data_IF_545745777673
#
_entry.id   IF_545745777673
#
_cell.length_a   1.000
_cell.length_b   1.000
_cell.length_c   1.000
_cell.angle_alpha   90.00
_cell.angle_beta   90.00
_cell.angle_gamma   90.00
#
_symmetry.space_group_name_H-M   'P 1'
#
loop_
_entity.id
_entity.type
_entity.pdbx_description
1 polymer ?
#
# COMPACT_ATOMS: atom_id res chain seq x y z
N UNK A 1 18.98 -56.48 28.00
CA UNK A 1 19.22 -56.40 26.29
C UNK A 1 20.61 -56.66 26.37
N UNK A 2 20.85 -57.49 24.92
CA UNK A 2 22.19 -57.78 24.69
C UNK A 2 22.79 -56.00 23.97
N UNK A 3 24.35 -55.88 24.05
CA UNK A 3 25.06 -54.58 23.83
C UNK A 3 24.57 -53.79 22.35
N UNK A 4 23.87 -54.04 21.64
CA UNK A 4 23.36 -54.50 20.39
C UNK A 4 22.26 -53.21 20.52
N UNK A 5 21.56 -54.08 21.04
CA UNK A 5 20.00 -52.83 21.42
C UNK A 5 19.80 -51.92 22.13
N UNK A 6 20.80 -51.67 22.90
CA UNK A 6 21.07 -50.74 23.77
C UNK A 6 21.73 -49.75 22.78
N UNK A 7 22.59 -49.80 22.12
CA UNK A 7 22.90 -48.60 20.78
C UNK A 7 22.40 -48.65 20.33
N UNK A 8 21.87 -49.37 19.25
CA UNK A 8 20.70 -48.56 18.34
C UNK A 8 19.46 -47.71 18.80
N UNK A 9 19.08 -48.24 20.68
CA UNK A 9 18.47 -47.10 21.14
C UNK A 9 18.81 -46.06 20.96
N UNK A 10 20.59 -45.78 21.48
CA UNK A 10 21.01 -44.43 21.59
C UNK A 10 20.91 -43.70 19.98
N UNK A 11 21.24 -44.56 19.06
CA UNK A 11 21.59 -43.87 17.69
C UNK A 11 20.31 -43.17 16.82
N UNK A 12 19.44 -44.30 17.47
CA UNK A 12 18.08 -43.92 16.89
C UNK A 12 17.30 -42.44 17.85
N UNK A 13 17.61 -42.55 18.78
CA UNK A 13 17.21 -41.31 19.81
C UNK A 13 18.03 -40.24 19.33
N UNK A 14 19.45 -40.23 19.09
CA UNK A 14 20.19 -39.40 18.59
C UNK A 14 19.44 -38.55 17.27
N UNK A 15 19.14 -39.22 16.21
CA UNK A 15 18.57 -38.97 15.34
C UNK A 15 16.94 -38.30 15.44
N UNK A 16 16.41 -38.32 16.16
CA UNK A 16 15.35 -38.00 16.15
C UNK A 16 15.40 -36.75 17.35
N UNK A 17 16.22 -36.65 18.44
CA UNK A 17 16.69 -35.26 18.71
C UNK A 17 17.01 -34.16 17.51
N UNK A 18 17.97 -34.77 16.57
CA UNK A 18 18.71 -34.01 15.72
C UNK A 18 17.73 -33.46 14.69
N UNK A 19 16.10 -34.52 13.97
CA UNK A 19 15.20 -34.27 13.38
C UNK A 19 14.51 -33.14 14.04
N UNK A 20 14.03 -33.35 15.42
CA UNK A 20 13.13 -32.10 15.91
C UNK A 20 14.00 -31.38 15.82
N UNK A 21 15.29 -31.02 16.36
CA UNK A 21 16.22 -29.54 16.12
C UNK A 21 15.71 -28.87 14.85
N UNK A 22 15.83 -29.59 13.63
CA UNK A 22 15.95 -29.16 12.63
C UNK A 22 14.93 -28.71 12.26
N UNK A 23 13.59 -29.07 12.61
CA UNK A 23 12.29 -28.85 12.48
C UNK A 23 11.91 -27.80 12.94
N UNK A 24 12.66 -27.23 14.25
CA UNK A 24 12.16 -26.32 15.31
C UNK A 24 12.97 -25.04 14.31
N UNK A 25 14.30 -25.55 13.98
CA UNK A 25 15.46 -24.41 13.05
C UNK A 25 14.70 -23.80 11.99
N UNK A 26 14.19 -24.70 11.45
CA UNK A 26 13.21 -24.38 10.04
C UNK A 26 11.76 -23.57 10.34
N UNK A 27 11.78 -24.06 11.51
CA UNK A 27 9.96 -23.31 11.19
C UNK A 27 10.37 -21.58 12.17
N UNK A 28 11.53 -21.30 12.48
CA UNK A 28 12.05 -20.18 13.15
C UNK A 28 12.52 -19.45 12.11
N UNK A 29 13.22 -20.20 11.38
CA UNK A 29 13.74 -18.99 9.69
C UNK A 29 12.49 -18.59 8.83
N UNK A 30 11.46 -19.58 9.32
CA UNK A 30 10.36 -19.60 8.28
C UNK A 30 9.77 -18.83 8.41
N UNK A 31 9.47 -17.93 9.85
CA UNK A 31 8.32 -17.26 10.03
C UNK A 31 9.15 -15.71 9.82
N UNK A 32 10.87 -15.29 9.89
CA UNK A 32 11.68 -14.63 9.38
C UNK A 32 11.38 -14.06 8.06
N UNK A 33 11.78 -15.10 7.30
CA UNK A 33 11.86 -14.82 5.62
C UNK A 33 10.11 -14.17 5.26
N UNK A 34 8.91 -14.76 6.04
CA UNK A 34 7.80 -14.32 5.87
C UNK A 34 7.74 -12.78 6.22
N UNK A 35 8.05 -12.84 7.29
CA UNK A 35 8.05 -11.41 7.20
C UNK A 35 8.44 -10.61 6.57
N UNK A 36 9.89 -10.84 6.11
CA UNK A 36 10.86 -9.71 4.79
C UNK A 36 10.40 -10.07 4.33
N UNK A 37 9.72 -10.95 3.44
CA UNK A 37 8.53 -11.26 2.40
C UNK A 37 7.27 -10.40 2.37
N UNK A 38 6.69 -10.25 3.09
CA UNK A 38 5.24 -9.93 3.30
C UNK A 38 5.95 -8.03 3.32
N UNK A 39 6.96 -7.87 4.04
CA UNK A 39 7.36 -6.23 4.10
C UNK A 39 8.24 -5.74 2.68
N UNK A 40 8.58 -6.38 2.58
CA UNK A 40 9.07 -6.29 0.59
C UNK A 40 8.13 -6.19 -0.61
N UNK A 41 7.01 -6.81 0.21
CA UNK A 41 6.32 -7.05 -1.02
C UNK A 41 5.04 -5.94 -1.14
N UNK A 42 5.05 -5.33 0.57
CA UNK A 42 4.04 -4.24 0.38
C UNK A 42 4.81 -3.08 0.10
N UNK A 43 6.29 -2.98 0.25
CA UNK A 43 7.15 -1.87 -0.13
C UNK A 43 7.22 -1.74 -1.38
N UNK A 44 6.83 -2.62 -2.58
CA UNK A 44 7.09 -2.87 -3.88
C UNK A 44 6.09 -2.43 -4.63
N UNK A 45 4.66 -2.94 -3.89
CA UNK A 45 3.57 -2.64 -4.33
C UNK A 45 3.02 -1.10 -3.90
N UNK A 46 3.57 -0.46 -3.30
CA UNK A 46 3.69 0.96 -2.58
C UNK A 46 4.30 2.07 -3.83
N UNK A 47 5.31 1.37 -4.07
CA UNK A 47 6.30 2.10 -4.93
C UNK A 47 6.14 1.77 -6.33
N UNK A 48 4.95 0.54 -6.67
CA UNK A 48 4.45 0.39 -7.67
C UNK A 48 3.47 1.01 -8.46
N UNK A 49 2.04 1.38 -7.32
CA UNK A 49 1.33 2.47 -7.46
C UNK A 49 1.27 3.59 -7.10
N UNK A 50 2.58 4.31 -6.47
CA UNK A 50 2.87 5.54 -6.76
C UNK A 50 3.37 5.80 -8.11
N UNK A 51 4.32 5.46 -8.42
CA UNK A 51 4.88 5.13 -9.66
C UNK A 51 3.71 5.10 -11.00
N UNK A 52 3.00 4.41 -11.10
CA UNK A 52 1.60 4.33 -11.97
C UNK A 52 0.89 5.43 -11.86
N UNK A 53 0.79 6.25 -10.51
CA UNK A 53 -0.63 7.37 -10.12
C UNK A 53 0.62 8.56 -10.70
N UNK A 54 1.86 8.41 -10.80
CA UNK A 54 2.50 9.54 -11.02
C UNK A 54 2.43 9.51 -12.77
N UNK A 55 2.70 8.82 -13.02
CA UNK A 55 2.52 8.57 -15.21
C UNK A 55 0.77 8.78 -15.10
N UNK A 56 0.27 8.06 -14.50
CA UNK A 56 -1.32 8.60 -14.78
C UNK A 56 -1.90 9.93 -14.29
N UNK A 57 -1.32 10.71 -13.26
CA UNK A 57 -1.19 11.85 -13.18
C UNK A 57 -0.56 12.84 -14.46
N UNK A 58 0.71 12.41 -15.12
CA UNK A 58 1.19 13.57 -15.68
C UNK A 58 0.30 13.02 -17.41
N UNK A 59 0.24 12.09 -17.60
CA UNK A 59 -1.07 11.74 -18.42
C UNK A 59 -2.27 12.11 -18.74
N UNK A 60 -2.99 12.61 -17.68
CA UNK A 60 -4.51 12.89 -17.63
C UNK A 60 -4.24 14.73 -17.89
N UNK A 61 -2.93 15.37 -17.03
CA UNK A 61 -2.99 16.96 -17.35
C UNK A 61 -1.88 17.06 -17.51
N UNK A 62 -0.28 16.38 -18.14
CA UNK A 62 0.74 16.83 -18.80
C UNK A 62 1.41 18.36 -17.65
N UNK A 63 0.66 18.03 -16.55
CA UNK A 63 0.91 18.82 -15.40
C UNK A 63 -0.10 20.17 -15.04
N UNK A 64 -0.08 20.18 -13.46
CA UNK A 64 -0.98 21.06 -12.85
C UNK A 64 -0.42 22.27 -12.23
N UNK A 65 -1.06 23.28 -12.92
CA UNK A 65 -0.80 24.52 -12.61
C UNK A 65 -1.54 25.74 -11.75
N UNK A 66 -1.76 26.73 -11.07
CA UNK A 66 -3.13 27.15 -10.28
C UNK A 66 -2.81 28.62 -11.24
N UNK A 67 -3.89 29.14 -12.03
CA UNK A 67 -4.50 29.83 -12.60
C UNK A 67 -5.97 30.40 -12.29
N UNK A 68 -5.67 31.67 -11.49
CA UNK A 68 -7.00 32.36 -11.27
C UNK A 68 -7.75 31.86 -10.26
N UNK A 69 -7.18 30.56 -9.37
CA UNK A 69 -8.07 30.52 -8.17
C UNK A 69 -8.02 28.72 -8.45
N UNK A 70 -8.38 28.76 -9.77
CA UNK A 70 -8.33 27.14 -10.29
C UNK A 70 -7.02 26.37 -10.90
N UNK A 71 -6.98 25.10 -9.99
CA UNK A 71 -6.35 24.11 -10.41
C UNK A 71 -6.56 23.55 -11.75
N UNK A 72 -6.03 23.93 -13.06
CA UNK A 72 -6.03 22.96 -14.17
C UNK A 72 -4.70 22.48 -15.04
N UNK A 73 -4.83 21.68 -15.52
CA UNK A 73 -3.45 20.74 -16.54
C UNK A 73 -3.14 22.11 -17.37
N UNK A 74 -1.75 21.91 -17.71
CA UNK A 74 -1.08 22.44 -18.72
C UNK A 74 -1.77 21.82 -20.03
N UNK A 75 -2.28 21.24 -20.35
CA UNK A 75 -2.85 20.66 -21.64
C UNK A 75 -4.50 21.14 -21.31
N UNK A 76 -5.06 21.98 -20.86
CA UNK A 76 -6.56 22.84 -20.60
C UNK A 76 -6.93 22.01 -19.97
N UNK A 77 -7.26 20.47 -19.18
CA UNK A 77 -8.31 20.36 -18.22
C UNK A 77 -8.20 20.77 -16.87
N UNK A 78 -9.58 21.22 -16.61
CA UNK A 78 -9.84 21.22 -15.21
C UNK A 78 -9.51 19.84 -13.85
N UNK A 79 -8.87 20.18 -12.96
CA UNK A 79 -8.25 19.29 -12.21
C UNK A 79 -9.80 18.99 -11.45
N UNK A 80 -10.36 20.49 -10.64
CA UNK A 80 -11.56 20.67 -9.96
C UNK A 80 -12.56 19.74 -10.00
N UNK A 81 -13.54 19.02 -9.51
CA UNK A 81 -14.45 18.03 -9.77
C UNK A 81 -14.13 17.30 -11.29
N UNK A 82 -12.96 16.65 -11.27
CA UNK A 82 -12.38 15.73 -12.79
C UNK A 82 -12.07 14.26 -11.75
N UNK A 83 -12.83 13.32 -11.64
CA UNK A 83 -12.66 11.85 -11.41
C UNK A 83 -12.20 11.17 -11.87
N UNK A 84 -11.47 11.47 -13.63
CA UNK A 84 -10.95 10.37 -14.26
C UNK A 84 -9.57 9.63 -13.42
N UNK A 85 -8.67 10.45 -12.74
CA UNK A 85 -7.65 10.66 -11.75
C UNK A 85 -7.69 9.47 -10.62
N UNK A 86 -8.68 9.90 -9.87
CA UNK A 86 -8.89 9.31 -8.46
C UNK A 86 -10.02 7.71 -8.78
N UNK A 87 -10.42 7.99 -9.57
CA UNK A 87 -11.19 6.83 -10.32
C UNK A 87 -10.51 5.30 -10.27
N UNK A 88 -9.42 5.57 -11.56
CA UNK A 88 -7.97 4.85 -12.29
C UNK A 88 -7.43 4.39 -11.02
N UNK A 89 -7.43 5.09 -10.01
CA UNK A 89 -6.27 4.55 -8.88
C UNK A 89 -7.21 3.85 -8.12
N UNK A 90 -8.86 4.04 -7.55
CA UNK A 90 -9.34 3.73 -6.61
C UNK A 90 -9.63 2.00 -7.62
N UNK A 91 -9.69 1.90 -8.83
CA UNK A 91 -10.26 0.63 -9.65
C UNK A 91 -9.50 -0.11 -9.68
N UNK A 92 -8.08 0.29 -10.12
CA UNK A 92 -7.02 -0.81 -10.77
C UNK A 92 -6.30 -0.88 -9.41
N UNK A 93 -6.25 -0.40 -8.46
CA UNK A 93 -5.21 -0.35 -6.83
C UNK A 93 -5.69 -0.50 -5.71
N UNK A 94 -6.97 -0.55 -5.84
CA UNK A 94 -7.94 -0.77 -5.09
C UNK A 94 -7.18 0.72 -3.64
N UNK A 95 -6.75 1.84 -3.86
CA UNK A 95 -6.50 2.57 -3.36
C UNK A 95 -7.59 3.64 -3.34
N UNK A 96 -7.51 4.42 -1.90
CA UNK A 96 -8.67 5.89 -2.09
C UNK A 96 -7.26 6.74 -2.65
N UNK A 97 -7.94 7.66 -4.00
CA UNK A 97 -7.41 9.01 -3.59
C UNK A 97 -8.23 9.99 -3.54
N UNK A 98 -7.39 11.49 -3.45
CA UNK A 98 -7.40 12.49 -2.90
C UNK A 98 -6.34 13.36 -3.59
N UNK A 99 -7.11 14.42 -4.38
CA UNK A 99 -6.11 15.70 -5.07
C UNK A 99 -6.34 16.88 -4.17
N UNK A 100 -5.80 17.51 -3.16
CA UNK A 100 -5.77 18.72 -2.88
C UNK A 100 -5.73 19.62 -3.00
N UNK A 101 -6.83 21.12 -2.97
CA UNK A 101 -5.71 22.34 -3.78
C UNK A 101 -5.49 23.31 -2.58
N UNK A 102 -4.36 23.63 -1.98
CA UNK A 102 -4.29 24.68 -1.04
C UNK A 102 -4.45 26.21 -1.59
N UNK A 103 -5.43 26.41 -0.57
CA UNK A 103 -5.97 28.00 -0.74
C UNK A 103 -5.78 28.37 0.77
N UNK A 104 -5.27 29.54 0.95
CA UNK A 104 -5.01 30.25 2.56
C UNK A 104 -3.58 29.27 2.94
N UNK A 105 -4.33 29.00 4.34
CA UNK A 105 -3.73 27.94 5.48
C UNK A 105 -4.52 26.66 5.16
N UNK A 106 -5.24 26.48 4.48
CA UNK A 106 -5.47 24.75 4.61
C UNK A 106 -5.70 24.42 3.12
N UNK A 107 -5.85 22.77 3.01
CA UNK A 107 -6.29 21.59 1.76
C UNK A 107 -7.74 21.87 1.74
N UNK A 108 -8.27 21.53 0.31
CA UNK A 108 -9.29 21.92 0.22
C UNK A 108 -9.66 20.27 -0.65
N UNK A 109 -10.41 19.67 -0.58
CA UNK A 109 -10.21 18.29 -1.37
C UNK A 109 -11.17 18.84 -2.85
N UNK A 110 -10.34 18.96 -4.21
CA UNK A 110 -10.71 19.53 -5.41
C UNK A 110 -11.07 17.97 -6.42
N UNK A 111 -10.96 16.83 -5.91
CA UNK A 111 -11.31 15.73 -6.56
C UNK A 111 -11.01 15.06 -5.63
N UNK A 112 -11.94 13.31 -5.44
CA UNK A 112 -11.60 12.16 -4.35
C UNK A 112 -12.39 11.05 -4.61
N UNK A 113 -12.02 9.80 -4.51
CA UNK A 113 -12.37 8.57 -4.62
C UNK A 113 -13.29 8.30 -3.62
N UNK A 114 -13.22 9.13 -2.42
CA UNK A 114 -14.05 9.34 -1.17
C UNK A 114 -15.58 9.58 -0.99
N UNK A 115 -16.57 8.42 -0.86
CA UNK A 115 -17.91 9.20 -0.45
C UNK A 115 -18.12 9.58 0.88
N UNK A 116 -19.16 10.55 0.90
CA UNK A 116 -19.87 10.76 1.96
C UNK A 116 -21.09 9.64 2.12
N UNK A 117 -21.50 9.59 3.81
CA UNK A 117 -22.53 8.82 3.67
C UNK A 117 -23.67 9.19 3.19
N UNK A 118 -24.15 10.22 2.18
CA UNK A 118 -25.35 10.03 1.66
C UNK A 118 -25.01 9.19 -0.23
N UNK A 119 -23.71 9.25 -0.02
CA UNK A 119 -22.94 8.44 -1.73
C UNK A 119 -21.84 9.96 -2.26
N UNK A 120 -22.27 10.65 -1.98
CA UNK A 120 -22.07 11.83 -2.90
C UNK A 120 -20.50 12.26 -2.19
N UNK A 121 -19.33 12.55 -3.46
CA UNK A 121 -18.04 12.46 -3.22
C UNK A 121 -17.98 13.51 -2.09
N UNK A 122 -16.65 13.25 -0.84
CA UNK A 122 -16.30 14.15 -0.58
C UNK A 122 -15.45 15.46 -1.10
N UNK A 123 -16.00 16.33 -1.89
CA UNK A 123 -14.99 17.14 -2.33
C UNK A 123 -15.41 18.50 -1.75
N UNK A 124 -14.38 19.19 -1.77
CA UNK A 124 -14.81 20.83 -0.83
C UNK A 124 -14.14 20.64 0.41
N UNK A 125 -14.62 19.49 0.95
CA UNK A 125 -13.95 19.15 2.52
C UNK A 125 -12.72 19.46 2.77
N UNK A 126 -12.05 20.08 4.04
CA UNK A 126 -10.88 20.31 4.13
C UNK A 126 -10.58 19.32 5.04
N UNK A 127 -9.06 19.44 4.29
CA UNK A 127 -7.73 18.32 5.13
C UNK A 127 -7.70 18.57 6.58
N UNK A 128 -8.85 18.25 7.44
CA UNK A 128 -8.26 18.86 8.94
C UNK A 128 -7.44 17.94 9.46
N UNK A 129 -6.20 18.64 10.03
CA UNK A 129 -5.39 18.29 10.73
C UNK A 129 -5.54 17.27 11.22
N UNK A 130 -6.21 16.61 11.99
CA UNK A 130 -6.92 16.15 12.97
C UNK A 130 -7.63 14.56 12.35
N UNK A 131 -7.88 14.64 11.88
CA UNK A 131 -8.50 13.16 11.02
C UNK A 131 -7.84 12.82 9.52
N UNK A 132 -6.26 12.45 9.49
CA UNK A 132 -5.94 11.50 9.21
C UNK A 132 -6.58 9.96 9.72
N UNK A 133 -6.87 9.44 8.86
CA UNK A 133 -7.19 7.98 8.48
C UNK A 133 -6.45 6.80 8.41
#
# INVERSE_FOLDING_TARGET
MKIAQKLLLIITGALITFLVANVVIVGFQFTQLSEDIITEDVASKLRSNINAAHLFLEDTYEGIVLKNGSMIGTNGKNVENNTEFVDFLKNTFSTQATIFKREGGDFTRVATSILQDDGQRAVGTTLNENNII
#
